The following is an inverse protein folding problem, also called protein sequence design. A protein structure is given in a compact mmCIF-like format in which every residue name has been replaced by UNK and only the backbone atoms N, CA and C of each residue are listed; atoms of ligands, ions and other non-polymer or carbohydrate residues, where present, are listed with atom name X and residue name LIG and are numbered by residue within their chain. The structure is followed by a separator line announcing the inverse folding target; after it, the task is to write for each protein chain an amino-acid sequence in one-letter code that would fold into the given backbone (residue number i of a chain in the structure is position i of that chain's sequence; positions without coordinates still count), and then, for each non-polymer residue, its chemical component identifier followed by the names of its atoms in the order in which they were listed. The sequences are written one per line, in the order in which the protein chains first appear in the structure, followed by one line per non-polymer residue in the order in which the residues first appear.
data_IF_410452116001
#
_entry.id   IF_410452116001
#
_cell.length_a   1.000
_cell.length_b   1.000
_cell.length_c   1.000
_cell.angle_alpha   90.00
_cell.angle_beta   90.00
_cell.angle_gamma   90.00
#
_symmetry.space_group_name_H-M   'P 1'
#
loop_
_entity.id
_entity.type
_entity.pdbx_description
1 polymer ?
#
# COMPACT_ATOMS: atom_id res chain seq x y z
N UNK A 1 -7.27 -7.87 0.81
CA UNK A 1 -6.64 -6.71 0.79
C UNK A 1 -7.53 -5.27 0.23
N UNK A 2 -7.74 -4.93 -1.50
CA UNK A 2 -8.11 -4.23 -1.83
C UNK A 2 -9.35 -3.04 -0.65
N UNK A 3 -10.33 -3.64 -0.38
CA UNK A 3 -11.74 -3.12 0.70
C UNK A 3 -10.52 -2.72 1.69
N UNK A 4 -9.77 -3.20 2.58
CA UNK A 4 -9.36 -3.19 3.80
C UNK A 4 -8.37 -1.86 3.43
N UNK A 5 -7.60 -2.10 2.29
CA UNK A 5 -6.94 -0.68 2.21
C UNK A 5 -7.76 0.80 1.45
N UNK A 6 -8.94 0.21 1.20
CA UNK A 6 -9.56 2.23 1.16
C UNK A 6 -10.17 2.43 2.47
N UNK A 7 -10.32 1.35 3.42
CA UNK A 7 -11.05 1.93 4.72
C UNK A 7 -9.73 2.60 5.13
N UNK A 8 -8.72 2.16 5.46
CA UNK A 8 -7.44 2.36 5.95
C UNK A 8 -7.03 3.74 5.55
N UNK A 9 -7.13 4.40 4.13
CA UNK A 9 -6.51 5.59 3.31
C UNK A 9 -7.65 6.29 4.02
N UNK A 10 -8.91 6.18 4.61
CA UNK A 10 -9.82 7.02 5.04
C UNK A 10 -9.46 7.52 6.13
N UNK A 11 -8.80 6.72 7.18
CA UNK A 11 -8.21 6.41 8.18
C UNK A 11 -7.27 7.90 8.31
N UNK A 12 -5.94 7.23 7.75
CA UNK A 12 -4.64 7.87 7.49
C UNK A 12 -5.11 9.46 7.00
N UNK A 13 -6.03 9.63 6.13
CA UNK A 13 -6.46 10.87 5.82
C UNK A 13 -7.20 11.90 7.16
N UNK A 14 -7.76 11.15 7.92
CA UNK A 14 -8.34 11.87 9.08
C UNK A 14 -7.24 12.17 10.31
N UNK A 15 -6.29 11.08 10.14
CA UNK A 15 -5.52 11.62 11.28
C UNK A 15 -4.29 12.43 10.73
N UNK A 16 -4.59 13.20 9.28
CA UNK A 16 -3.38 14.23 8.40
C UNK A 16 -2.58 13.69 7.86
N UNK A 17 -2.43 12.40 7.17
CA UNK A 17 -1.56 11.53 6.80
C UNK A 17 -2.01 11.35 5.43
N UNK A 18 -1.64 12.91 4.27
CA UNK A 18 -2.24 12.56 3.20
C UNK A 18 -1.92 11.68 2.24
N UNK A 19 -0.12 11.83 2.31
CA UNK A 19 1.06 10.61 1.32
C UNK A 19 0.36 9.16 2.15
N UNK A 20 0.40 8.86 2.98
CA UNK A 20 -0.17 7.40 3.38
C UNK A 20 -1.49 6.99 3.26
N UNK A 21 -2.36 7.98 2.73
CA UNK A 21 -3.80 7.44 2.66
C UNK A 21 -3.54 7.36 0.93
N UNK A 22 -3.02 8.31 0.37
CA UNK A 22 -2.39 8.07 -1.18
C UNK A 22 -2.01 6.85 -1.33
N UNK A 23 -0.88 6.28 -0.69
CA UNK A 23 -0.20 4.76 -0.43
C UNK A 23 -1.20 3.44 -0.42
N UNK A 24 -2.31 3.80 0.82
CA UNK A 24 -2.98 3.17 0.59
C UNK A 24 -4.45 2.71 -0.52
N UNK A 25 -4.61 4.07 -1.27
CA UNK A 25 -6.10 4.22 -2.29
C UNK A 25 -4.86 3.47 -3.38
N UNK A 26 -3.50 3.66 -3.89
CA UNK A 26 -2.80 3.17 -4.80
C UNK A 26 -2.57 2.20 -5.01
N UNK A 27 -2.29 1.42 -3.72
CA UNK A 27 -2.21 -0.08 -3.53
C UNK A 27 -3.57 -0.66 -3.44
N UNK A 28 -4.47 -0.29 -3.44
CA UNK A 28 -6.27 -0.52 -3.44
C UNK A 28 -6.35 -0.71 -4.73
N UNK A 29 -5.68 -0.10 -5.41
CA UNK A 29 -6.12 -0.03 -7.11
C UNK A 29 -5.36 -1.00 -7.72
N UNK A 30 -3.98 -1.57 -7.03
CA UNK A 30 -3.04 -2.41 -7.43
C UNK A 30 -3.13 -3.77 -7.61
N UNK A 31 -4.06 -4.24 -5.92
CA UNK A 31 -4.91 -5.09 -5.54
C UNK A 31 -6.07 -5.64 -6.40
N UNK A 32 -6.76 -4.78 -6.95
CA UNK A 32 -7.97 -4.72 -7.78
C UNK A 32 -7.26 -5.47 -9.12
N UNK A 33 -6.78 -4.57 -9.49
CA UNK A 33 -5.43 -5.47 -11.15
C UNK A 33 -5.32 -6.69 -10.51
N UNK A 34 -4.83 -7.28 -9.35
CA UNK A 34 -4.43 -8.68 -9.39
C UNK A 34 -5.32 -9.57 -9.23
N UNK A 35 -6.40 -9.31 -8.35
CA UNK A 35 -7.64 -9.74 -8.98
C UNK A 35 -8.27 -10.00 -9.85
N UNK A 36 -7.96 -8.98 -11.11
CA UNK A 36 -8.48 -9.02 -12.43
C UNK A 36 -7.64 -10.24 -13.14
N UNK A 37 -6.06 -9.77 -12.57
CA UNK A 37 -5.78 -10.93 -13.02
C UNK A 37 -6.29 -12.53 -13.21
N UNK A 38 -6.51 -12.91 -11.92
CA UNK A 38 -7.16 -14.41 -11.61
C UNK A 38 -8.21 -14.57 -11.91
N UNK A 39 -8.97 -13.42 -11.99
CA UNK A 39 -10.44 -13.34 -12.60
C UNK A 39 -10.54 -13.77 -13.87
N UNK A 40 -9.60 -13.47 -14.56
CA UNK A 40 -9.49 -14.14 -16.18
C UNK A 40 -8.94 -15.17 -16.17
N UNK A 41 -8.65 -16.29 -15.43
CA UNK A 41 -8.76 -17.46 -15.59
C UNK A 41 -10.16 -18.29 -15.33
N UNK A 42 -11.43 -17.53 -15.00
CA UNK A 42 -12.04 -17.91 -14.51
C UNK A 42 -12.85 -18.43 -15.59
N UNK A 43 -13.35 -19.34 -16.43
CA UNK A 43 -14.50 -19.96 -17.66
C UNK A 43 -15.80 -19.49 -17.49
N UNK A 44 -16.14 -18.43 -16.53
CA UNK A 44 -17.80 -17.62 -16.00
C UNK A 44 -18.55 -18.69 -15.55
N UNK A 45 -19.62 -18.33 -14.98
CA UNK A 45 -20.55 -18.76 -14.68
C UNK A 45 -20.29 -18.53 -13.01
N UNK A 46 -21.10 -19.49 -12.06
CA UNK A 46 -20.98 -19.19 -10.68
C UNK A 46 -19.52 -20.36 -10.01
N UNK A 47 -19.05 -19.68 -9.58
CA UNK A 47 -17.91 -20.55 -8.69
C UNK A 47 -18.37 -20.46 -7.11
N UNK A 48 -18.78 -21.31 -6.67
CA UNK A 48 -18.38 -21.57 -4.97
C UNK A 48 -16.89 -22.06 -4.45
N UNK A 49 -16.73 -21.31 -3.27
CA UNK A 49 -15.76 -21.29 -2.73
C UNK A 49 -15.40 -21.57 -1.07
N UNK A 50 -15.19 -22.50 -0.67
CA UNK A 50 -14.55 -22.31 1.13
C UNK A 50 -13.15 -21.51 1.08
N UNK A 51 -13.06 -20.68 2.33
CA UNK A 51 -11.94 -19.99 2.34
C UNK A 51 -12.12 -18.84 3.53
N UNK A 52 -11.04 -19.04 4.82
CA UNK A 52 -10.64 -17.86 5.20
C UNK A 52 -10.17 -16.64 4.66
N UNK A 53 -10.49 -15.35 4.94
CA UNK A 53 -10.33 -13.91 4.42
C UNK A 53 -9.74 -13.45 5.97
N UNK A 54 -9.03 -12.35 5.85
CA UNK A 54 -8.12 -11.99 7.08
C UNK A 54 -9.46 -10.89 7.49
N UNK A 55 -9.84 -10.79 8.54
CA UNK A 55 -11.35 -9.83 9.31
C UNK A 55 -10.99 -8.50 10.29
N UNK A 56 -8.97 -8.45 10.25
CA UNK A 56 -8.74 -7.58 11.05
C UNK A 56 -9.64 -6.32 11.56
N UNK A 57 -9.80 -5.58 12.46
CA UNK A 57 -9.93 -4.03 12.58
C UNK A 57 -9.80 -2.66 12.02
N UNK A 58 -10.43 -2.08 11.73
CA UNK A 58 -10.13 -0.73 11.06
C UNK A 58 -9.82 -0.03 12.42
N UNK A 59 -8.31 0.39 12.32
CA UNK A 59 -7.74 1.08 13.60
C UNK A 59 -6.85 2.12 13.20
N UNK A 60 -5.94 3.14 14.41
CA UNK A 60 -5.12 3.59 14.02
C UNK A 60 -4.24 3.42 13.07
N UNK A 61 -3.90 4.75 12.18
CA UNK A 61 -2.95 4.45 10.97
C UNK A 61 -1.31 3.82 10.51
N UNK A 62 -1.14 3.78 12.47
CA UNK A 62 0.19 2.43 12.64
C UNK A 62 -0.73 1.23 12.63
N UNK A 63 -1.42 1.23 13.14
CA UNK A 63 -2.37 -0.33 13.34
C UNK A 63 -2.95 -1.00 12.00
N UNK A 64 -2.78 -0.36 11.12
CA UNK A 64 -3.58 -0.28 9.89
C UNK A 64 -1.85 -0.93 8.74
N UNK A 65 -0.93 0.03 9.03
CA UNK A 65 0.23 -0.02 8.29
C UNK A 65 1.08 -1.59 8.64
N UNK A 66 1.01 -1.75 10.04
CA UNK A 66 1.21 -3.23 10.24
C UNK A 66 0.44 -3.91 9.81
N UNK A 67 -0.42 -3.88 10.36
CA UNK A 67 -1.50 -4.75 9.53
C UNK A 67 -1.71 -5.28 8.13
N UNK A 68 -1.58 -4.11 7.45
CA UNK A 68 -1.08 -4.16 5.44
C UNK A 68 -0.06 -5.07 5.64
N UNK A 69 0.94 -4.86 6.13
CA UNK A 69 2.48 -5.13 6.08
C UNK A 69 2.77 -6.74 6.03
N UNK A 70 1.63 -6.64 7.46
CA UNK A 70 1.97 -8.37 7.46
C UNK A 70 0.86 -9.04 6.73
N UNK A 71 -0.04 -9.08 5.83
CA UNK A 71 -0.88 -9.00 5.21
C UNK A 71 -0.12 -9.33 3.60
N UNK A 72 0.22 -8.79 3.23
CA UNK A 72 1.83 -8.32 2.28
C UNK A 72 2.61 -9.71 2.64
N UNK A 73 3.35 -9.56 3.48
CA UNK A 73 4.07 -10.45 3.67
C UNK A 73 4.04 -12.13 3.59
N UNK A 74 2.76 -12.39 4.33
CA UNK A 74 1.67 -14.10 4.35
C UNK A 74 1.53 -13.94 2.70
N UNK A 75 0.93 -12.98 1.72
CA UNK A 75 0.76 -13.17 0.25
C UNK A 75 2.27 -13.68 -0.40
N UNK A 76 3.39 -12.70 -0.32
CA UNK A 76 4.69 -13.13 -0.57
C UNK A 76 5.26 -13.85 -0.54
N UNK A 77 5.69 -14.39 0.87
CA UNK A 77 6.02 -15.47 1.91
C UNK A 77 5.72 -16.99 1.73
N UNK A 78 4.64 -17.27 1.48
CA UNK A 78 3.80 -18.31 1.97
C UNK A 78 2.73 -18.51 0.87
N UNK A 79 1.26 -17.80 0.74
CA UNK A 79 0.61 -17.91 0.16
C UNK A 79 0.65 -18.26 -0.99
N UNK A 80 0.86 -17.26 -1.67
CA UNK A 80 1.36 -16.64 -3.23
C UNK A 80 2.21 -18.41 -3.80
N UNK A 81 3.29 -18.39 -2.85
CA UNK A 81 4.21 -19.36 -3.73
C UNK A 81 3.57 -20.74 -3.45
N UNK A 82 3.28 -21.24 -2.57
CA UNK A 82 2.23 -22.25 -2.33
C UNK A 82 1.12 -22.80 -3.57
N UNK A 83 0.38 -21.74 -3.65
CA UNK A 83 -0.43 -21.46 -4.64
C UNK A 83 -0.32 -21.60 -6.23
N UNK A 84 1.30 -21.29 -6.48
CA UNK A 84 1.98 -21.54 -7.33
C UNK A 84 2.73 -22.79 -7.76
N UNK A 85 2.70 -23.44 -6.45
CA UNK A 85 2.94 -24.85 -6.49
C UNK A 85 1.81 -25.77 -7.02
N UNK A 86 1.26 -25.43 -6.09
CA UNK A 86 -0.32 -26.29 -6.32
C UNK A 86 -0.89 -26.18 -8.14
N UNK A 87 -0.61 -25.24 -8.39
CA UNK A 87 -0.89 -24.47 -9.99
C UNK A 87 -0.46 -25.39 -10.76
N UNK A 88 0.86 -25.56 -10.26
CA UNK A 88 1.93 -26.41 -11.23
C UNK A 88 1.88 -27.52 -11.20
N UNK A 89 1.42 -28.48 -10.15
CA UNK A 89 0.59 -29.50 -9.74
C UNK A 89 -0.44 -30.24 -10.44
N UNK A 90 -1.25 -29.02 -10.70
CA UNK A 90 -2.51 -29.62 -11.15
C UNK A 90 -2.31 -29.20 -13.03
N UNK A 91 -1.42 -28.57 -13.05
CA UNK A 91 -1.25 -28.05 -14.60
C UNK A 91 -1.52 -26.84 -15.14
N UNK A 92 -1.84 -26.06 -14.35
CA UNK A 92 -1.88 -24.64 -14.66
C UNK A 92 -0.75 -23.67 -14.66
N UNK A 93 0.12 -24.22 -15.76
CA UNK A 93 1.50 -23.35 -15.15
C UNK A 93 1.58 -21.60 -15.67
N UNK A 94 0.54 -21.06 -16.16
CA UNK A 94 -0.05 -19.87 -16.56
C UNK A 94 -0.63 -19.56 -15.21
N UNK A 95 -1.13 -19.99 -14.40
CA UNK A 95 -1.45 -19.46 -13.14
C UNK A 95 -0.64 -19.56 -12.19
N UNK A 96 0.37 -20.26 -12.08
CA UNK A 96 1.26 -20.91 -11.32
C UNK A 96 2.58 -19.25 -12.07
N UNK A 97 2.70 -18.84 -13.14
CA UNK A 97 3.77 -17.91 -12.88
C UNK A 97 3.05 -16.53 -12.95
N UNK A 98 1.30 -16.58 -12.79
CA UNK A 98 0.73 -15.11 -11.96
C UNK A 98 0.96 -15.24 -10.65
N UNK A 99 1.07 -15.96 -10.12
CA UNK A 99 0.93 -16.42 -8.72
C UNK A 99 2.41 -15.55 -8.12
N UNK A 100 3.22 -16.01 -9.27
CA UNK A 100 5.24 -15.88 -8.74
C UNK A 100 5.72 -14.57 -8.90
N UNK A 101 5.02 -13.91 -9.92
CA UNK A 101 5.05 -12.42 -10.51
C UNK A 101 4.07 -11.88 -9.54
N UNK A 102 3.15 -11.82 -9.16
CA UNK A 102 2.61 -10.98 -8.13
C UNK A 102 2.72 -11.26 -6.95
N UNK A 103 3.71 -12.22 -6.26
CA UNK A 103 4.15 -12.33 -5.21
C UNK A 103 5.54 -10.89 -5.16
N UNK A 104 6.27 -11.42 -6.33
CA UNK A 104 7.11 -9.64 -6.28
C UNK A 104 6.48 -8.86 -6.18
N UNK A 105 5.10 -8.33 -6.17
CA UNK A 105 5.06 -7.21 -6.08
C UNK A 105 4.68 -6.97 -4.73
N UNK A 106 3.90 -7.66 -3.77
CA UNK A 106 3.63 -8.07 -2.64
C UNK A 106 4.78 -7.38 -2.07
N UNK A 107 6.14 -8.46 -2.11
CA UNK A 107 7.15 -7.76 -1.48
C UNK A 107 7.18 -6.07 -1.46
N UNK A 108 7.29 -5.50 -2.66
CA UNK A 108 7.46 -4.11 -2.70
C UNK A 108 6.43 -3.66 -1.93
N UNK A 109 4.63 -4.22 -1.74
CA UNK A 109 3.70 -3.20 -0.80
C UNK A 109 4.30 -3.20 0.62
N UNK A 110 4.70 -4.67 0.64
CA UNK A 110 5.38 -4.83 2.21
C UNK A 110 6.35 -3.55 2.89
N UNK A 111 7.56 -3.54 1.78
CA UNK A 111 8.49 -2.79 2.00
C UNK A 111 8.19 -1.20 2.49
N UNK A 112 7.11 -1.00 1.64
CA UNK A 112 6.51 0.00 1.31
C UNK A 112 5.69 0.80 2.32
N UNK A 113 4.79 -0.52 3.04
CA UNK A 113 4.25 -0.43 4.41
C UNK A 113 4.96 -0.14 5.62
N UNK A 114 6.05 -0.80 5.56
CA UNK A 114 6.72 -0.79 6.92
C UNK A 114 7.83 0.23 6.68
N UNK A 115 8.33 0.55 5.88
CA UNK A 115 8.88 2.07 5.80
C UNK A 115 8.15 2.97 6.33
N UNK A 116 6.41 3.30 5.92
CA UNK A 116 6.10 4.10 6.53
C UNK A 116 5.45 3.86 7.67
N UNK A 117 5.52 2.82 8.20
CA UNK A 117 4.89 2.61 9.96
C UNK A 117 6.24 3.07 10.72
N UNK A 118 7.61 2.69 10.15
CA UNK A 118 8.73 3.10 10.82
C UNK A 118 8.52 4.24 10.97
N UNK A 119 7.96 5.12 10.21
CA UNK A 119 8.09 6.72 9.97
C UNK A 119 6.90 7.57 10.98
N UNK A 120 6.07 6.74 11.06
CA UNK A 120 4.84 7.36 12.05
C UNK A 120 5.19 6.93 13.31
N UNK A 121 6.38 5.56 13.53
CA UNK A 121 6.59 5.14 15.06
C UNK A 121 7.34 6.05 15.43
N UNK A 122 8.37 6.54 15.27
CA UNK A 122 9.21 7.45 15.20
C UNK A 122 8.65 8.86 14.83
N UNK A 123 7.34 8.84 14.85
CA UNK A 123 7.17 10.54 14.64
C UNK A 123 7.93 11.49 13.70
N UNK A 124 7.90 11.08 12.54
CA UNK A 124 9.41 11.37 11.44
C UNK A 124 8.33 11.18 10.27
N UNK A 125 7.14 11.64 10.05
CA UNK A 125 6.56 11.35 9.00
C UNK A 125 6.73 13.12 8.05
N UNK A 126 6.95 13.41 8.34
CA UNK A 126 6.69 15.21 7.96
C UNK A 126 8.52 15.59 8.48
N UNK A 127 9.54 14.87 9.04
CA UNK A 127 10.81 15.09 9.62
C UNK A 127 11.91 14.03 8.62
N UNK A 128 13.14 14.74 8.32
CA UNK A 128 14.34 13.91 8.15
C UNK A 128 15.28 14.53 8.78
N UNK A 129 16.18 13.52 8.99
CA UNK A 129 17.45 13.79 9.65
C UNK A 129 18.32 15.14 8.49
N UNK A 130 18.48 15.19 7.49
CA UNK A 130 19.17 15.90 6.37
C UNK A 130 18.30 16.36 5.85
N UNK A 131 18.50 17.50 5.31
CA UNK A 131 17.34 18.60 4.08
C UNK A 131 17.39 17.51 3.17
N UNK A 132 15.48 17.55 2.59
CA UNK A 132 15.43 17.13 1.69
C UNK A 132 13.80 17.98 1.03
N UNK A 133 13.80 17.72 -0.77
CA UNK A 133 12.62 18.36 -1.17
C UNK A 133 11.71 18.09 -0.56
N UNK A 134 10.60 18.44 0.20
CA UNK A 134 8.88 18.38 0.19
C UNK A 134 8.30 19.30 -0.65
N UNK A 135 7.59 18.36 -1.27
CA UNK A 135 6.35 18.64 -2.35
C UNK A 135 5.04 18.79 -1.77
N UNK A 136 4.14 20.24 -1.54
CA UNK A 136 3.36 19.90 -1.03
C UNK A 136 2.14 19.15 -2.09
N UNK A 137 1.22 17.93 -1.88
CA UNK A 137 0.65 17.33 -2.71
C UNK A 137 -0.69 18.26 -3.58
N UNK A 138 -1.43 19.23 -2.87
CA UNK A 138 -2.13 20.00 -3.22
C UNK A 138 -2.33 21.27 -4.66
N UNK A 139 -0.75 21.32 -4.28
CA UNK A 139 -0.45 22.82 -5.35
C UNK A 139 0.68 22.34 -5.57
N UNK A 140 1.48 21.70 -5.69
CA UNK A 140 3.01 21.13 -6.60
C UNK A 140 4.20 21.93 -5.22
N UNK A 141 3.85 23.20 -4.25
CA UNK A 141 4.91 23.51 -4.21
C UNK A 141 6.10 23.31 -3.10
N UNK A 142 7.12 23.12 -3.88
CA UNK A 142 8.51 22.47 -3.13
C UNK A 142 9.30 23.59 -2.52
N UNK A 143 9.82 23.20 -1.66
CA UNK A 143 10.79 23.23 -0.67
C UNK A 143 11.70 22.92 -0.40
N UNK A 144 13.20 22.97 -0.17
CA UNK A 144 14.29 22.26 0.82
C UNK A 144 14.57 22.57 2.10
N UNK A 145 13.71 21.42 3.30
CA UNK A 145 14.12 21.63 4.34
C UNK A 145 14.55 20.20 4.89
N UNK A 146 15.12 20.15 6.73
CA UNK A 146 14.52 18.88 7.34
C UNK A 146 13.66 18.47 8.04
N UNK A 147 12.48 20.12 7.78
CA UNK A 147 11.12 19.51 8.50
C UNK A 147 10.29 20.30 7.76
N UNK A 148 9.08 19.39 6.95
CA UNK A 148 8.00 20.52 5.92
C UNK A 148 7.47 21.21 6.87
N UNK A 149 7.00 22.50 6.49
CA UNK A 149 6.30 23.98 7.15
C UNK A 149 5.04 23.14 7.37
N UNK A 150 4.23 23.72 8.82
CA UNK A 150 3.09 23.56 9.63
C UNK A 150 1.67 23.60 8.17
N UNK A 151 2.58 24.37 7.54
CA UNK A 151 1.31 24.91 6.85
C UNK A 151 2.27 25.41 5.32
N UNK A 152 1.17 25.60 4.06
CA UNK A 152 2.07 25.41 2.88
C UNK A 152 1.84 27.29 2.70
N UNK A 153 3.09 27.89 2.03
CA UNK A 153 2.75 29.25 2.05
C UNK A 153 2.47 29.11 0.72
N UNK A 154 1.92 28.53 -0.19
CA UNK A 154 1.48 28.59 -1.41
C UNK A 154 -0.01 29.07 -1.60
N UNK A 155 -0.34 28.03 -0.94
CA UNK A 155 -2.12 26.83 -0.74
C UNK A 155 -2.70 27.30 0.43
N UNK A 156 -2.10 27.41 1.48
CA UNK A 156 -2.58 27.66 2.94
C UNK A 156 -3.16 26.31 3.72
N UNK A 157 -2.72 24.98 2.91
CA UNK A 157 -3.23 23.79 3.31
C UNK A 157 -2.03 22.96 4.14
N UNK A 158 -2.34 22.45 5.14
CA UNK A 158 -1.28 21.97 6.22
C UNK A 158 -0.36 21.34 6.03
N UNK A 159 0.50 21.06 6.85
CA UNK A 159 1.35 20.33 6.89
C UNK A 159 1.04 18.43 6.79
N UNK A 160 0.26 18.15 6.58
CA UNK A 160 -0.41 16.82 6.30
C UNK A 160 -0.27 16.49 4.69
N UNK A 161 -0.40 17.68 3.94
CA UNK A 161 0.07 18.06 2.49
C UNK A 161 1.13 17.29 1.80
N UNK A 162 1.64 17.63 2.98
CA UNK A 162 3.28 17.71 2.70
C UNK A 162 3.75 16.39 2.20
N UNK A 163 4.76 15.62 1.38
CA UNK A 163 5.63 14.55 0.95
C UNK A 163 7.25 15.06 0.55
N UNK A 164 7.84 13.96 1.11
CA UNK A 164 9.11 14.18 0.20
C UNK A 164 8.47 13.86 -1.65
N UNK A 165 9.24 14.90 -1.85
CA UNK A 165 9.35 15.07 -3.41
C UNK A 165 9.82 14.08 -4.77
N UNK A 166 9.17 13.32 -4.94
CA UNK A 166 9.52 11.85 -5.98
C UNK A 166 10.01 12.58 -6.99
N UNK A 167 11.21 12.50 -7.76
CA UNK A 167 11.49 13.16 -9.12
C UNK A 167 10.98 10.99 -10.18
N UNK A 168 10.26 11.69 -10.75
CA UNK A 168 9.78 10.01 -11.66
C UNK A 168 9.77 10.47 -13.10
N UNK A 169 10.37 11.45 -13.79
CA UNK A 169 10.28 11.61 -14.95
C UNK A 169 11.84 12.43 -15.37
#
# INVERSE_FOLDING_TARGET
ARSRYTYFASVAKKEGFEQIAAVFMETAEQEKEHAKRFFKFLEGGMVEITASYPAGIISTTKENLAAAAAGENEEWSDLYPESAKVADEEGFPEVAVAFRMIAKVEAEHEKRYRTLLARVEAEKVFERDEEILWQCRNCGFVLSAKKAPLKCPACLHPQAYFEPMKQNY
#
